data_IF_624840997804
#
_entry.id   IF_624840997804
#
_cell.length_a   1.000
_cell.length_b   1.000
_cell.length_c   1.000
_cell.angle_alpha   90.00
_cell.angle_beta   90.00
_cell.angle_gamma   90.00
#
_symmetry.space_group_name_H-M   'P 1'
#
loop_
_entity.id
_entity.type
_entity.pdbx_description
1 polymer ?
#
# COMPACT_ATOMS: atom_id res chain seq x y z
N UNK A 1 -44.82 -12.86 4.79
CA UNK A 1 -44.39 -12.39 4.30
C UNK A 1 -43.97 -11.41 5.25
N UNK A 2 -42.55 -11.28 4.84
CA UNK A 2 -41.64 -10.35 6.10
C UNK A 2 -41.46 -8.69 5.76
N UNK A 3 -42.05 -8.32 6.41
CA UNK A 3 -42.36 -6.79 6.16
C UNK A 3 -40.97 -5.90 6.82
N UNK A 4 -39.96 -6.50 6.33
CA UNK A 4 -38.58 -5.71 6.35
C UNK A 4 -38.39 -4.18 5.17
N UNK A 5 -39.15 -3.99 4.27
CA UNK A 5 -39.06 -2.73 3.85
C UNK A 5 -39.22 -1.40 4.02
N UNK A 6 -39.61 -1.22 5.39
CA UNK A 6 -39.79 -0.26 6.15
C UNK A 6 -38.90 -0.14 7.02
N UNK A 7 -38.01 0.66 7.10
CA UNK A 7 -36.85 1.15 7.88
C UNK A 7 -37.53 1.45 9.80
N UNK A 8 -36.88 1.38 10.51
CA UNK A 8 -37.81 1.61 12.17
C UNK A 8 -38.27 2.90 12.24
N UNK A 9 -38.31 3.65 11.52
CA UNK A 9 -39.00 4.80 11.18
C UNK A 9 -40.93 4.97 11.12
N UNK A 10 -41.60 5.74 11.78
CA UNK A 10 -42.94 6.10 11.60
C UNK A 10 -43.10 6.79 9.79
N UNK A 11 -43.80 6.33 9.01
CA UNK A 11 -43.69 7.25 7.49
C UNK A 11 -44.50 8.85 7.86
N UNK A 12 -45.30 8.70 9.11
CA UNK A 12 -45.67 9.97 9.72
C UNK A 12 -44.53 11.12 9.98
N UNK A 13 -43.50 10.47 10.55
CA UNK A 13 -42.15 11.08 10.91
C UNK A 13 -41.25 11.47 9.95
N UNK A 14 -41.14 10.88 9.10
CA UNK A 14 -40.56 10.96 7.36
C UNK A 14 -41.08 11.94 6.77
N UNK A 15 -42.93 12.29 6.84
CA UNK A 15 -43.68 13.17 6.12
C UNK A 15 -43.37 14.33 7.07
N UNK A 16 -42.92 14.85 8.03
CA UNK A 16 -42.85 15.76 8.71
C UNK A 16 -41.28 17.11 8.09
N UNK A 17 -41.77 18.00 8.14
CA UNK A 17 -40.79 18.94 7.47
C UNK A 17 -39.95 19.23 8.18
N UNK A 18 -40.48 19.35 9.96
CA UNK A 18 -39.12 19.85 10.97
C UNK A 18 -38.18 18.78 11.08
N UNK A 19 -38.62 17.58 10.83
CA UNK A 19 -37.66 16.28 11.11
C UNK A 19 -36.86 16.13 9.33
N UNK A 20 -37.39 16.29 8.47
CA UNK A 20 -36.29 16.03 6.86
C UNK A 20 -35.95 17.59 7.14
N UNK A 21 -35.96 18.47 7.57
CA UNK A 21 -34.96 19.56 7.92
C UNK A 21 -33.79 19.48 8.84
N UNK A 22 -33.76 18.50 10.17
CA UNK A 22 -33.40 18.50 11.23
C UNK A 22 -31.96 17.73 10.16
N UNK A 23 -32.70 16.03 9.80
CA UNK A 23 -31.87 15.51 8.95
C UNK A 23 -31.04 15.89 8.12
N UNK A 24 -31.42 16.96 7.53
CA UNK A 24 -30.73 17.92 6.24
C UNK A 24 -29.70 18.74 6.59
N UNK A 25 -30.01 19.59 7.74
CA UNK A 25 -28.61 20.39 8.80
C UNK A 25 -27.74 19.53 9.35
N UNK A 26 -28.07 18.19 9.81
CA UNK A 26 -27.40 16.98 10.17
C UNK A 26 -26.43 16.66 9.53
N UNK A 27 -26.41 16.32 8.00
CA UNK A 27 -26.04 15.93 7.18
C UNK A 27 -24.93 16.87 6.17
N UNK A 28 -25.70 18.25 6.77
CA UNK A 28 -24.81 19.47 6.31
C UNK A 28 -23.18 19.33 7.41
N UNK A 29 -23.83 19.38 8.08
CA UNK A 29 -23.04 19.18 9.07
C UNK A 29 -21.52 18.17 9.34
N UNK A 30 -22.11 17.17 8.71
CA UNK A 30 -21.35 16.05 8.68
C UNK A 30 -20.74 15.99 7.39
N UNK A 31 -21.02 16.52 6.22
CA UNK A 31 -20.08 17.18 4.88
C UNK A 31 -19.32 17.90 5.55
N UNK A 32 -19.47 18.96 6.22
CA UNK A 32 -18.41 19.73 6.59
C UNK A 32 -17.74 19.07 7.88
N UNK A 33 -17.76 18.46 8.44
CA UNK A 33 -17.05 18.33 9.34
C UNK A 33 -15.84 16.80 8.55
N UNK A 34 -16.88 16.18 7.72
CA UNK A 34 -15.81 15.16 7.11
C UNK A 34 -14.44 15.70 5.95
N UNK A 35 -14.89 17.04 5.49
CA UNK A 35 -14.39 18.05 4.56
C UNK A 35 -12.61 18.66 5.73
N UNK A 36 -13.09 18.81 6.73
CA UNK A 36 -12.57 19.32 7.42
C UNK A 36 -11.03 18.34 7.64
N UNK A 37 -12.25 17.45 8.02
CA UNK A 37 -10.90 16.08 9.08
C UNK A 37 -10.20 15.41 7.21
N UNK A 38 -10.86 15.63 6.43
CA UNK A 38 -9.78 15.10 4.83
C UNK A 38 -9.03 16.10 4.97
N UNK A 39 -9.07 17.28 4.91
CA UNK A 39 -7.54 18.35 5.00
C UNK A 39 -6.50 18.10 5.99
N UNK A 40 -7.40 17.82 7.57
CA UNK A 40 -6.05 17.50 8.24
C UNK A 40 -5.34 15.69 8.05
N UNK A 41 -6.04 14.84 7.33
CA UNK A 41 -5.14 13.66 6.75
C UNK A 41 -4.69 13.89 5.83
N UNK A 42 -4.69 15.11 4.82
CA UNK A 42 -3.80 15.31 4.00
C UNK A 42 -2.70 15.76 4.44
N UNK A 43 -3.05 17.11 5.73
CA UNK A 43 -1.36 17.16 6.17
C UNK A 43 -0.50 16.24 7.19
N UNK A 44 -1.26 15.07 7.74
CA UNK A 44 -1.08 14.37 8.33
C UNK A 44 -0.40 13.12 7.46
N UNK A 45 -0.68 12.71 6.14
CA UNK A 45 -0.16 12.18 5.29
C UNK A 45 1.29 12.64 4.24
N UNK A 46 1.19 13.68 4.25
CA UNK A 46 2.30 14.80 4.05
C UNK A 46 3.26 14.61 4.67
N UNK A 47 3.25 14.69 6.37
CA UNK A 47 3.98 14.83 7.03
C UNK A 47 4.75 13.41 6.89
N UNK A 48 3.71 12.12 6.98
CA UNK A 48 4.39 10.69 6.67
C UNK A 48 5.11 10.71 5.76
N UNK A 49 4.72 10.97 4.36
CA UNK A 49 5.34 10.71 3.25
C UNK A 49 6.46 11.01 2.47
N UNK A 50 6.97 12.76 3.75
CA UNK A 50 8.22 13.06 3.80
C UNK A 50 8.72 13.01 5.36
N UNK A 51 8.35 11.90 5.59
CA UNK A 51 9.29 11.88 7.30
C UNK A 51 8.99 13.28 8.38
N UNK A 52 8.26 13.79 8.16
CA UNK A 52 8.37 15.21 8.78
C UNK A 52 7.71 14.65 10.58
N UNK A 53 8.43 15.95 11.47
CA UNK A 53 7.78 15.50 12.45
C UNK A 53 6.71 16.05 12.72
N UNK A 54 5.41 15.38 13.15
CA UNK A 54 3.91 15.60 13.69
C UNK A 54 3.88 16.60 14.70
N UNK A 55 5.19 16.63 15.58
CA UNK A 55 5.13 17.07 16.64
C UNK A 55 5.90 18.18 17.23
N UNK A 56 5.60 19.55 17.09
CA UNK A 56 6.86 20.98 17.91
C UNK A 56 7.12 20.35 18.93
N UNK A 57 8.39 21.22 19.16
CA UNK A 57 8.95 21.10 20.46
C UNK A 57 8.25 22.29 21.52
N UNK A 58 7.67 23.31 20.98
CA UNK A 58 6.96 24.04 21.22
C UNK A 58 5.24 24.34 20.88
N UNK A 59 4.37 24.26 21.37
CA UNK A 59 2.85 23.89 20.54
C UNK A 59 1.94 24.87 21.17
N UNK A 60 2.67 25.67 21.98
CA UNK A 60 1.35 27.17 22.85
C UNK A 60 1.24 28.12 21.88
N UNK A 61 0.12 28.49 21.71
CA UNK A 61 0.13 30.11 20.81
C UNK A 61 0.48 30.97 20.88
N UNK A 62 1.57 31.26 21.64
CA UNK A 62 2.37 32.24 21.48
C UNK A 62 3.89 32.10 21.28
N UNK A 63 4.01 30.79 20.48
CA UNK A 63 5.53 30.03 19.80
C UNK A 63 5.43 30.33 18.44
N UNK A 64 7.13 31.42 18.19
CA UNK A 64 7.19 31.49 17.12
C UNK A 64 7.54 29.99 16.25
N UNK A 65 7.60 29.23 16.76
CA UNK A 65 7.51 27.88 16.02
C UNK A 65 6.62 26.72 16.59
N UNK A 66 5.53 26.49 16.10
CA UNK A 66 4.28 26.03 16.51
C UNK A 66 4.66 24.26 15.75
N UNK A 67 5.83 23.97 15.14
CA UNK A 67 6.01 22.56 14.34
C UNK A 67 5.54 22.75 13.64
N UNK A 68 5.95 21.68 12.28
CA UNK A 68 5.70 21.74 10.90
C UNK A 68 4.13 21.03 10.92
N UNK A 69 3.72 20.29 11.69
CA UNK A 69 2.48 20.07 11.24
C UNK A 69 1.23 21.05 11.43
N UNK A 70 1.67 21.46 12.59
CA UNK A 70 0.75 23.13 12.37
C UNK A 70 0.48 23.71 12.07
N UNK A 71 1.96 24.60 11.13
CA UNK A 71 2.02 25.36 10.46
C UNK A 71 1.91 24.48 9.15
N UNK A 72 1.43 23.21 8.69
CA UNK A 72 0.72 22.91 7.19
C UNK A 72 -0.58 22.98 7.53
N UNK A 73 -1.12 22.79 8.69
CA UNK A 73 -2.34 22.89 8.54
C UNK A 73 -2.81 24.27 8.51
N UNK A 74 -1.84 25.30 9.02
CA UNK A 74 -2.28 26.79 8.75
C UNK A 74 -2.07 27.30 7.31
N UNK A 75 -1.19 26.49 7.02
CA UNK A 75 -0.73 27.12 5.38
C UNK A 75 -2.11 26.32 4.73
N UNK A 76 -2.59 25.07 5.00
CA UNK A 76 -4.05 24.77 4.60
C UNK A 76 -4.98 25.59 4.26
N UNK A 77 -5.59 25.81 5.67
CA UNK A 77 -6.39 26.69 6.23
C UNK A 77 -5.99 28.16 5.62
N UNK A 78 -5.42 28.56 5.11
CA UNK A 78 -4.53 29.86 4.04
C UNK A 78 -5.20 29.83 3.02
N UNK A 79 -5.79 28.25 2.10
CA UNK A 79 -6.12 28.19 1.08
C UNK A 79 -7.65 27.81 1.11
N UNK A 80 -7.81 26.78 2.10
CA UNK A 80 -9.47 26.51 2.55
C UNK A 80 -10.28 27.45 3.23
N UNK A 81 -10.98 28.38 3.23
CA UNK A 81 -11.88 29.22 4.26
C UNK A 81 -12.67 28.29 4.81
N UNK A 82 -13.00 27.15 5.13
CA UNK A 82 -14.34 26.39 5.48
C UNK A 82 -12.97 25.59 6.85
N UNK A 83 -11.79 25.55 6.61
CA UNK A 83 -11.35 25.19 7.74
C UNK A 83 -10.46 25.72 8.23
N UNK A 84 -10.65 27.08 7.44
CA UNK A 84 -9.96 28.39 8.64
C UNK A 84 -11.01 28.76 9.78
N UNK A 85 -12.29 28.84 8.92
CA UNK A 85 -13.65 29.44 10.00
C UNK A 85 -13.70 27.88 10.89
N UNK A 86 -13.14 27.04 10.86
CA UNK A 86 -13.81 25.65 11.62
C UNK A 86 -12.22 26.22 12.60
N UNK A 87 -11.41 26.57 12.38
CA UNK A 87 -10.17 26.60 13.46
C UNK A 87 -10.43 27.76 14.15
N UNK A 88 -10.67 28.36 13.89
CA UNK A 88 -11.36 29.78 14.94
C UNK A 88 -12.27 29.59 15.56
N UNK A 89 -13.61 28.86 15.15
CA UNK A 89 -14.98 29.31 15.35
C UNK A 89 -14.89 27.66 16.72
N UNK A 90 -14.29 26.86 16.33
CA UNK A 90 -14.63 25.32 16.74
C UNK A 90 -14.36 25.43 18.28
N UNK A 91 -15.29 24.86 19.09
CA UNK A 91 -15.01 24.35 20.30
C UNK A 91 -15.23 22.82 20.59
N UNK A 92 -15.75 22.04 19.95
CA UNK A 92 -15.62 20.75 20.33
C UNK A 92 -14.81 20.10 19.69
N UNK A 93 -14.10 20.01 18.29
CA UNK A 93 -13.28 19.77 17.58
C UNK A 93 -12.39 20.21 16.91
N UNK A 94 -11.17 20.31 17.34
CA UNK A 94 -10.20 21.40 16.17
C UNK A 94 -9.40 20.48 15.26
N UNK A 95 -9.12 19.36 15.52
CA UNK A 95 -9.10 18.14 14.97
C UNK A 95 -7.05 18.03 14.96
N UNK A 96 -6.23 18.80 15.43
CA UNK A 96 -5.65 18.80 15.40
C UNK A 96 -4.05 18.41 16.70
N UNK A 97 -5.25 18.37 17.34
CA UNK A 97 -4.84 17.49 19.09
C UNK A 97 -3.94 16.41 18.50
N UNK A 98 -2.73 15.91 19.28
CA UNK A 98 -2.01 14.71 19.40
C UNK A 98 -2.71 13.57 19.58
N UNK A 99 -3.97 13.03 20.20
CA UNK A 99 -4.89 12.23 20.68
C UNK A 99 -5.34 11.93 19.06
N UNK A 100 -6.35 12.89 18.03
CA UNK A 100 -6.63 12.89 17.20
C UNK A 100 -5.33 12.51 15.99
N UNK A 101 -4.48 13.14 15.36
CA UNK A 101 -2.99 12.26 14.98
C UNK A 101 -2.78 10.95 15.20
N UNK A 102 -3.02 10.64 16.33
CA UNK A 102 -2.69 9.32 16.74
C UNK A 102 -3.81 8.28 16.34
N UNK A 103 -4.83 8.61 16.32
CA UNK A 103 -6.30 7.81 16.26
C UNK A 103 -6.17 8.24 14.25
N UNK A 104 -5.96 9.46 13.81
CA UNK A 104 -5.57 9.41 12.70
C UNK A 104 -4.37 8.51 11.63
N UNK A 105 -3.64 8.68 12.51
CA UNK A 105 -2.27 7.38 12.15
C UNK A 105 -2.59 5.68 12.11
N UNK A 106 -3.31 5.70 13.46
CA UNK A 106 -4.08 4.51 13.68
C UNK A 106 -5.27 3.83 12.38
N UNK A 107 -5.72 4.69 12.47
CA UNK A 107 -6.27 4.67 10.75
C UNK A 107 -5.87 4.58 9.76
N UNK A 108 -5.47 4.99 9.25
CA UNK A 108 -4.31 5.00 7.97
C UNK A 108 -3.31 3.59 8.20
N UNK A 109 -2.86 3.15 8.80
CA UNK A 109 -2.20 2.01 9.24
C UNK A 109 -3.18 0.83 8.86
N UNK A 110 -4.19 0.97 9.80
CA UNK A 110 -5.46 -0.45 8.72
C UNK A 110 -5.84 -0.05 7.88
N UNK A 111 -6.12 1.30 7.13
CA UNK A 111 -6.65 1.21 5.63
C UNK A 111 -5.11 0.74 4.95
N UNK A 112 -4.12 1.21 5.41
CA UNK A 112 -3.07 0.38 4.11
C UNK A 112 -3.35 -0.79 4.27
N UNK A 113 -2.74 -1.19 5.52
CA UNK A 113 -2.91 -3.02 5.79
C UNK A 113 -3.46 -3.39 5.34
N UNK A 114 -5.24 -3.25 5.20
CA UNK A 114 -5.78 -3.84 4.68
C UNK A 114 -5.86 -4.11 2.95
N UNK A 115 -5.51 -2.73 2.36
CA UNK A 115 -5.10 -2.85 0.83
C UNK A 115 -4.01 -4.11 0.88
N UNK A 116 -3.24 -3.85 1.37
CA UNK A 116 -1.89 -4.74 0.92
C UNK A 116 -2.42 -6.41 1.35
N UNK A 117 -3.06 -6.63 2.17
CA UNK A 117 -3.51 -8.06 2.79
C UNK A 117 -4.48 -8.12 1.59
N UNK A 118 -5.42 -7.42 0.87
CA UNK A 118 -6.13 -7.90 0.08
C UNK A 118 -5.45 -7.61 -1.19
N UNK A 119 -4.61 -7.50 -1.74
CA UNK A 119 -3.47 -7.44 -3.25
C UNK A 119 -2.61 -8.51 -2.93
N UNK A 120 -1.80 -8.88 -1.29
CA UNK A 120 -1.29 -10.35 -1.88
C UNK A 120 -2.21 -11.48 -1.29
N UNK A 121 -3.37 -11.23 -1.14
CA UNK A 121 -4.52 -12.37 -1.27
C UNK A 121 -5.20 -12.67 -2.85
N UNK A 122 -4.56 -11.78 -3.28
CA UNK A 122 -5.05 -11.61 -4.78
C UNK A 122 -4.38 -12.08 -5.75
N UNK A 123 -2.72 -11.90 -5.11
CA UNK A 123 -1.78 -12.35 -6.14
C UNK A 123 -1.21 -13.82 -6.42
N UNK A 124 -1.38 -14.27 -7.61
CA UNK A 124 -0.76 -15.56 -7.96
C UNK A 124 0.36 -16.09 -7.18
N UNK A 125 1.06 -15.18 -7.21
CA UNK A 125 2.80 -15.73 -6.16
C UNK A 125 3.01 -14.39 -5.42
N UNK A 126 3.22 -15.12 -4.12
CA UNK A 126 3.98 -14.38 -2.99
C UNK A 126 5.27 -14.37 -2.78
N UNK A 127 6.23 -13.55 -2.50
CA UNK A 127 7.62 -13.68 -1.90
C UNK A 127 7.34 -13.27 -0.44
N UNK A 128 8.26 -13.77 0.57
CA UNK A 128 8.69 -13.46 1.93
C UNK A 128 10.33 -13.10 2.60
N UNK A 129 10.61 -12.34 2.02
CA UNK A 129 11.85 -11.75 2.71
C UNK A 129 11.82 -11.45 4.16
N UNK A 130 12.15 -12.28 5.05
CA UNK A 130 12.41 -12.16 6.18
C UNK A 130 14.17 -11.49 6.82
N UNK A 131 14.15 -10.57 8.00
CA UNK A 131 15.67 -9.80 8.14
C UNK A 131 15.44 -9.50 9.35
N UNK A 132 16.74 -9.87 10.57
CA UNK A 132 16.26 -9.76 11.51
C UNK A 132 17.36 -8.46 11.96
N UNK A 133 16.70 -7.46 13.03
CA UNK A 133 17.29 -6.29 13.46
C UNK A 133 17.28 -6.14 15.35
N UNK A 134 18.17 -5.83 15.65
CA UNK A 134 17.81 -5.43 17.18
C UNK A 134 17.21 -3.82 17.14
N UNK A 135 16.63 -3.55 18.21
CA UNK A 135 16.16 -2.12 18.78
C UNK A 135 16.64 -1.30 19.27
N UNK A 136 16.77 -0.22 20.00
CA UNK A 136 17.53 0.13 20.53
C UNK A 136 17.68 -0.48 22.38
N UNK A 137 16.73 -0.52 22.64
CA UNK A 137 16.57 -1.85 23.44
C UNK A 137 16.80 -2.47 23.26
N UNK A 138 17.78 -3.14 22.60
CA UNK A 138 18.50 -4.14 22.87
C UNK A 138 17.61 -5.81 21.71
N UNK A 139 16.17 -5.30 21.75
CA UNK A 139 15.52 -6.54 21.69
C UNK A 139 15.63 -7.03 20.25
N UNK A 140 15.22 -8.05 19.86
CA UNK A 140 15.50 -8.47 18.71
C UNK A 140 13.88 -8.33 17.85
N UNK A 141 14.09 -7.76 16.74
CA UNK A 141 12.76 -7.82 15.62
C UNK A 141 12.54 -7.79 14.65
N UNK A 142 11.99 -9.06 14.07
CA UNK A 142 11.62 -9.60 12.97
C UNK A 142 11.03 -8.76 12.06
N UNK A 143 11.87 -8.34 11.06
CA UNK A 143 11.20 -7.39 9.77
C UNK A 143 10.84 -8.30 8.46
N UNK A 144 9.53 -8.63 8.31
CA UNK A 144 9.25 -9.25 7.13
C UNK A 144 8.76 -8.12 5.93
N UNK A 145 9.18 -8.18 4.75
CA UNK A 145 9.11 -7.94 3.31
C UNK A 145 8.26 -8.60 2.26
N UNK A 146 7.01 -8.89 1.97
CA UNK A 146 6.18 -8.91 1.15
C UNK A 146 6.63 -8.89 -0.51
N UNK A 147 7.11 -9.26 -1.18
CA UNK A 147 7.04 -8.91 -2.46
C UNK A 147 5.94 -9.85 -3.35
N UNK A 148 5.34 -8.89 -4.02
CA UNK A 148 3.84 -9.87 -4.76
C UNK A 148 3.24 -8.83 -6.08
N UNK A 149 2.91 -9.15 -6.99
CA UNK A 149 2.29 -8.56 -8.45
C UNK A 149 0.98 -7.60 -8.47
N UNK A 150 0.81 -6.55 -8.20
CA UNK A 150 -0.53 -6.27 -8.28
C UNK A 150 -1.39 -6.28 -9.05
N UNK A 151 -2.95 -6.41 -9.17
CA UNK A 151 -3.79 -6.34 -9.80
C UNK A 151 -3.76 -5.83 -11.58
N UNK A 152 -2.29 -4.35 -11.21
CA UNK A 152 -2.09 -3.68 -12.39
C UNK A 152 -0.16 -4.00 -13.29
N UNK A 153 -0.22 -5.18 -12.95
CA UNK A 153 0.92 -6.11 -12.96
C UNK A 153 2.24 -5.47 -12.50
N UNK A 154 2.00 -4.23 -11.40
CA UNK A 154 3.54 -3.90 -11.10
C UNK A 154 3.87 -4.65 -10.11
N UNK A 155 5.17 -4.69 -9.67
CA UNK A 155 5.80 -5.07 -8.50
C UNK A 155 5.69 -4.27 -6.75
N UNK A 156 5.19 -4.90 -5.99
CA UNK A 156 5.29 -4.30 -4.88
C UNK A 156 6.23 -4.67 -4.22
N UNK A 157 6.70 -4.40 -3.13
CA UNK A 157 7.42 -4.94 -2.00
C UNK A 157 7.05 -3.95 -0.88
N UNK A 158 6.13 -4.66 -0.13
CA UNK A 158 5.63 -3.86 1.28
C UNK A 158 5.88 -5.02 1.95
N UNK A 159 5.77 -4.19 3.39
CA UNK A 159 6.21 -4.75 4.87
C UNK A 159 5.04 -5.73 5.77
N UNK A 160 5.09 -6.23 6.00
CA UNK A 160 4.10 -6.91 7.28
C UNK A 160 4.97 -7.40 8.39
N UNK A 161 4.66 -7.35 9.82
CA UNK A 161 4.92 -7.26 10.89
C UNK A 161 4.35 -8.88 11.48
N UNK A 162 5.10 -9.62 12.12
CA UNK A 162 5.64 -10.78 12.80
C UNK A 162 5.78 -12.27 11.57
N UNK A 163 6.77 -12.52 12.19
CA UNK A 163 7.47 -14.22 12.32
C UNK A 163 7.31 -15.44 11.49
N UNK A 164 8.51 -16.26 11.41
CA UNK A 164 8.96 -17.57 10.70
C UNK A 164 8.92 -17.60 9.22
N UNK A 165 9.94 -17.54 8.46
CA UNK A 165 10.62 -18.75 8.13
C UNK A 165 11.65 -18.12 7.29
N UNK A 166 13.00 -19.03 6.72
CA UNK A 166 14.25 -18.35 5.94
C UNK A 166 14.43 -19.20 4.84
N UNK A 167 14.13 -18.43 3.39
CA UNK A 167 14.78 -19.17 2.52
C UNK A 167 15.77 -19.02 1.78
N UNK A 168 16.45 -19.69 1.00
CA UNK A 168 17.65 -19.50 0.41
C UNK A 168 17.55 -20.30 -0.84
N UNK A 169 17.76 -20.42 -1.85
CA UNK A 169 17.65 -20.65 -3.26
C UNK A 169 18.65 -20.00 -4.32
N UNK A 170 19.75 -21.03 -5.13
CA UNK A 170 20.37 -20.54 -5.78
C UNK A 170 19.53 -20.75 -7.05
N UNK A 171 18.63 -21.76 -7.15
CA UNK A 171 18.20 -22.52 -8.20
C UNK A 171 17.39 -21.67 -9.66
N UNK A 172 17.00 -20.34 -8.85
CA UNK A 172 16.18 -19.08 -9.26
C UNK A 172 17.22 -18.73 -10.82
N UNK A 173 18.34 -18.51 -10.57
CA UNK A 173 19.20 -18.03 -11.14
C UNK A 173 19.13 -18.50 -12.59
N UNK A 174 18.99 -20.15 -12.99
CA UNK A 174 19.61 -20.52 -14.24
C UNK A 174 17.91 -20.76 -14.62
N UNK A 175 17.10 -20.79 -14.04
CA UNK A 175 15.44 -20.04 -14.79
C UNK A 175 15.40 -18.42 -15.10
N UNK A 176 16.05 -17.87 -14.91
CA UNK A 176 16.30 -16.85 -15.43
C UNK A 176 16.42 -16.53 -16.71
N UNK A 177 17.80 -17.29 -16.70
CA UNK A 177 18.62 -17.46 -18.69
C UNK A 177 17.67 -18.15 -19.45
N UNK A 178 16.57 -18.42 -19.37
CA UNK A 178 15.50 -18.92 -20.38
C UNK A 178 14.83 -17.56 -20.63
N UNK A 179 14.74 -16.59 -20.16
CA UNK A 179 13.90 -15.04 -20.32
C UNK A 179 14.92 -14.08 -20.97
N UNK A 180 16.01 -14.38 -20.77
CA UNK A 180 17.21 -13.48 -21.20
C UNK A 180 17.01 -13.24 -22.66
N UNK A 181 16.63 -12.10 -23.23
CA UNK A 181 16.49 -11.24 -24.62
C UNK A 181 17.77 -11.21 -25.53
N UNK A 182 18.45 -11.35 -24.88
CA UNK A 182 19.97 -11.08 -25.20
C UNK A 182 20.18 -12.38 -25.71
N UNK A 183 20.07 -13.67 -25.36
CA UNK A 183 20.38 -14.42 -25.60
C UNK A 183 19.51 -15.81 -26.89
N UNK A 184 18.58 -15.05 -26.69
CA UNK A 184 17.08 -15.16 -27.41
C UNK A 184 17.22 -15.88 -29.60
N UNK A 185 18.45 -15.38 -29.68
CA UNK A 185 18.96 -15.52 -30.73
C UNK A 185 19.96 -17.08 -31.09
N UNK A 186 20.64 -17.03 -29.73
CA UNK A 186 21.25 -18.75 -29.78
C UNK A 186 19.89 -19.38 -29.52
N UNK A 187 19.55 -19.30 -28.59
CA UNK A 187 18.51 -20.28 -28.02
C UNK A 187 17.29 -20.51 -29.34
N UNK A 188 17.00 -19.79 -30.48
CA UNK A 188 16.50 -20.04 -31.55
C UNK A 188 17.27 -20.96 -32.35
N UNK A 189 18.47 -21.26 -31.84
CA UNK A 189 19.57 -21.99 -32.63
C UNK A 189 19.85 -23.40 -32.34
N UNK A 190 19.88 -23.48 -31.01
CA UNK A 190 19.97 -24.25 -29.74
C UNK A 190 19.21 -23.94 -28.77
N UNK A 191 17.97 -25.05 -28.62
CA UNK A 191 16.99 -24.76 -27.41
C UNK A 191 17.96 -25.00 -25.68
N UNK A 192 18.18 -24.45 -25.21
CA UNK A 192 18.78 -24.70 -23.72
C UNK A 192 18.12 -25.91 -22.69
N UNK A 193 18.00 -27.16 -23.61
CA UNK A 193 17.29 -27.95 -22.25
C UNK A 193 17.78 -28.47 -21.32
N UNK A 194 19.05 -28.19 -21.21
CA UNK A 194 19.65 -28.49 -19.45
C UNK A 194 19.00 -26.90 -18.65
N UNK A 195 18.78 -25.94 -18.76
CA UNK A 195 18.11 -25.15 -18.27
C UNK A 195 17.07 -25.39 -17.93
N UNK A 196 16.10 -25.37 -18.78
CA UNK A 196 14.26 -26.10 -18.81
C UNK A 196 14.75 -27.36 -17.67
N UNK A 197 15.42 -28.26 -18.15
CA UNK A 197 15.66 -29.69 -17.06
C UNK A 197 15.51 -28.66 -15.62
N UNK A 198 16.44 -28.01 -15.28
CA UNK A 198 16.80 -27.15 -13.49
C UNK A 198 15.45 -25.91 -13.41
N UNK A 199 14.95 -26.00 -14.26
CA UNK A 199 14.06 -24.71 -14.02
C UNK A 199 12.62 -26.05 -13.64
N UNK A 200 12.41 -26.80 -14.28
CA UNK A 200 11.38 -27.76 -13.94
C UNK A 200 11.48 -28.45 -12.93
N UNK A 201 12.47 -28.94 -12.32
CA UNK A 201 13.12 -29.19 -11.26
C UNK A 201 13.09 -28.52 -9.71
N UNK A 202 13.55 -26.83 -10.34
CA UNK A 202 13.06 -25.94 -9.47
C UNK A 202 11.25 -25.85 -9.10
N UNK A 203 10.35 -25.60 -10.30
CA UNK A 203 9.29 -24.96 -10.09
C UNK A 203 8.74 -26.75 -10.66
N UNK A 204 7.99 -27.66 -9.67
CA UNK A 204 7.77 -28.92 -10.52
C UNK A 204 6.23 -28.54 -11.04
N UNK A 205 5.60 -27.09 -10.39
CA UNK A 205 4.33 -26.60 -10.68
C UNK A 205 4.13 -26.11 -12.52
N UNK A 206 5.04 -26.06 -13.11
CA UNK A 206 5.30 -25.84 -14.60
C UNK A 206 5.16 -26.87 -15.58
N UNK A 207 4.42 -27.19 -16.48
CA UNK A 207 4.51 -28.01 -17.89
C UNK A 207 5.38 -28.08 -18.48
N UNK A 208 6.11 -29.10 -17.99
CA UNK A 208 7.40 -28.75 -19.07
C UNK A 208 7.43 -28.57 -20.85
N UNK A 209 6.61 -29.19 -21.23
CA UNK A 209 5.85 -29.52 -22.56
C UNK A 209 5.46 -28.54 -23.30
N UNK A 210 4.26 -27.80 -22.64
CA UNK A 210 3.37 -26.45 -23.14
C UNK A 210 4.63 -25.10 -22.97
N UNK A 211 5.58 -25.12 -21.81
CA UNK A 211 6.35 -24.18 -21.60
C UNK A 211 7.24 -24.55 -22.82
N UNK A 212 8.47 -25.71 -23.03
CA UNK A 212 8.83 -25.56 -24.52
C UNK A 212 8.61 -24.84 -25.29
N UNK A 213 7.40 -25.42 -25.94
CA UNK A 213 6.48 -24.87 -27.16
C UNK A 213 6.37 -23.48 -26.98
N UNK A 214 5.70 -22.43 -25.84
CA UNK A 214 6.03 -21.26 -25.71
C UNK A 214 7.18 -20.75 -25.49
N UNK A 215 8.11 -20.83 -25.38
CA UNK A 215 9.47 -20.03 -25.00
C UNK A 215 10.25 -20.52 -26.82
N UNK A 216 10.00 -21.28 -27.17
CA UNK A 216 10.39 -21.79 -28.58
C UNK A 216 9.96 -20.44 -29.55
N UNK A 217 8.30 -20.24 -29.53
CA UNK A 217 7.27 -19.14 -30.09
C UNK A 217 8.11 -18.11 -30.01
N UNK A 218 8.44 -17.67 -28.54
CA UNK A 218 9.48 -16.59 -28.04
C UNK A 218 10.55 -16.43 -28.81
N UNK A 219 11.16 -17.08 -28.87
CA UNK A 219 12.72 -17.11 -29.32
C UNK A 219 12.34 -16.40 -30.68
N UNK A 220 11.65 -17.00 -31.37
CA UNK A 220 11.14 -17.23 -32.72
C UNK A 220 10.94 -15.80 -33.06
N UNK A 221 10.42 -14.71 -32.18
CA UNK A 221 8.88 -13.27 -32.67
C UNK A 221 10.35 -12.05 -31.99
N UNK A 222 10.57 -11.41 -33.14
CA UNK A 222 11.77 -9.81 -32.85
C UNK A 222 10.81 -9.25 -32.37
N UNK A 223 9.28 -8.95 -31.75
CA UNK A 223 8.39 -8.35 -31.40
C UNK A 223 9.11 -8.52 -29.36
N UNK A 224 9.47 -9.99 -29.31
CA UNK A 224 9.61 -10.03 -27.72
C UNK A 224 11.43 -9.55 -27.20
N UNK A 225 12.33 -10.01 -28.70
CA UNK A 225 13.50 -9.80 -28.89
C UNK A 225 13.51 -8.05 -27.83
N UNK A 226 13.17 -7.14 -28.44
CA UNK A 226 13.50 -5.44 -28.25
C UNK A 226 12.98 -5.32 -26.34
N UNK A 227 12.58 -6.79 -25.61
CA UNK A 227 12.08 -6.83 -24.26
C UNK A 227 13.76 -6.76 -23.28
N UNK A 228 13.82 -5.58 -22.74
CA UNK A 228 14.93 -5.39 -21.71
C UNK A 228 15.06 -5.93 -20.43
N UNK A 229 14.09 -7.16 -20.40
CA UNK A 229 13.84 -8.24 -19.36
C UNK A 229 12.41 -8.34 -19.03
N UNK A 230 12.53 -9.21 -17.65
CA UNK A 230 11.45 -10.42 -17.43
C UNK A 230 10.43 -9.19 -17.11
N UNK A 231 10.93 -8.26 -16.18
CA UNK A 231 8.97 -7.41 -15.94
C UNK A 231 8.67 -6.31 -17.35
N UNK A 232 9.45 -6.44 -18.22
CA UNK A 232 9.19 -5.70 -19.64
C UNK A 232 8.09 -6.50 -20.29
N UNK A 233 9.14 -7.36 -20.31
CA UNK A 233 7.98 -8.89 -20.82
C UNK A 233 7.23 -9.31 -20.62
N UNK A 234 6.37 -9.23 -19.21
CA UNK A 234 5.54 -9.60 -18.64
C UNK A 234 4.23 -8.70 -18.49
N UNK A 235 5.40 -7.12 -18.65
CA UNK A 235 3.98 -6.08 -18.66
C UNK A 235 3.08 -5.68 -19.95
N UNK A 236 4.28 -6.59 -21.33
CA UNK A 236 3.59 -6.65 -22.63
C UNK A 236 2.41 -7.82 -22.90
N UNK A 237 2.75 -8.67 -21.75
CA UNK A 237 2.01 -10.12 -22.32
C UNK A 237 0.44 -9.61 -21.45
N UNK A 238 1.02 -8.53 -20.13
CA UNK A 238 -0.12 -8.21 -19.77
C UNK A 238 -1.07 -7.16 -20.79
N UNK A 239 -0.32 -6.30 -21.18
CA UNK A 239 -1.33 -5.21 -22.11
C UNK A 239 -1.50 -6.02 -22.87
N UNK A 240 -0.99 -7.23 -23.70
CA UNK A 240 -2.17 -7.25 -25.32
C UNK A 240 -2.71 -8.62 -24.72
N UNK A 241 -3.27 -9.05 -23.49
CA UNK A 241 -4.27 -9.87 -22.96
C UNK A 241 -3.37 -11.37 -23.47
N UNK A 242 -2.26 -11.69 -23.89
CA UNK A 242 -1.40 -12.93 -23.94
C UNK A 242 -1.45 -13.87 -22.91
N UNK A 243 -1.85 -13.53 -21.60
CA UNK A 243 -1.66 -14.55 -20.59
C UNK A 243 -2.18 -15.88 -20.89
N UNK A 244 -3.50 -15.89 -21.83
CA UNK A 244 -3.91 -17.48 -21.87
C UNK A 244 -3.16 -18.30 -22.95
N UNK A 245 -2.44 -17.91 -24.14
CA UNK A 245 -1.86 -17.93 -24.87
C UNK A 245 -0.69 -18.48 -24.53
N UNK A 246 -0.11 -18.10 -23.50
CA UNK A 246 1.66 -17.90 -22.74
C UNK A 246 1.21 -18.36 -21.43
N UNK A 247 0.19 -19.51 -20.88
CA UNK A 247 0.29 -19.59 -19.86
C UNK A 247 1.76 -20.30 -19.11
N UNK A 248 2.51 -20.84 -19.13
CA UNK A 248 3.16 -21.58 -18.32
C UNK A 248 4.50 -20.44 -18.21
N UNK A 249 4.88 -19.78 -19.47
CA UNK A 249 5.36 -18.60 -19.52
C UNK A 249 5.96 -17.57 -18.64
N UNK A 250 4.37 -16.85 -18.91
CA UNK A 250 3.53 -15.81 -17.81
C UNK A 250 3.71 -16.55 -16.51
N UNK A 251 3.55 -17.92 -15.89
CA UNK A 251 3.63 -18.27 -14.32
C UNK A 251 5.12 -17.97 -14.41
N UNK A 252 6.26 -18.73 -15.46
CA UNK A 252 7.05 -18.51 -14.81
C UNK A 252 7.96 -17.23 -14.89
N UNK A 253 7.46 -15.91 -15.20
CA UNK A 253 7.63 -14.49 -15.49
C UNK A 253 7.02 -14.16 -14.12
N UNK A 254 5.70 -14.36 -13.48
CA UNK A 254 5.56 -13.87 -12.58
C UNK A 254 6.29 -14.72 -10.92
N UNK A 255 6.51 -16.15 -11.37
CA UNK A 255 7.68 -16.13 -9.99
C UNK A 255 8.90 -15.55 -10.19
N UNK A 256 9.88 -15.62 -11.52
CA UNK A 256 10.71 -14.68 -11.22
C UNK A 256 11.04 -13.36 -10.95
N UNK A 257 9.91 -12.52 -11.31
CA UNK A 257 9.40 -11.13 -11.10
C UNK A 257 9.35 -11.13 -9.77
N UNK A 258 8.87 -12.00 -8.76
CA UNK A 258 8.17 -12.19 -7.19
C UNK A 258 9.39 -12.59 -6.48
N UNK A 259 10.11 -13.30 -7.26
CA UNK A 259 11.41 -14.10 -6.46
C UNK A 259 13.15 -12.50 -6.65
N UNK A 260 13.31 -11.83 -5.50
CA UNK A 260 14.82 -11.23 -5.80
C UNK A 260 15.74 -11.88 -6.32
N UNK A 261 15.98 -11.41 -7.52
CA UNK A 261 17.29 -12.21 -8.88
C UNK A 261 18.25 -11.49 -8.68
N UNK A 262 18.81 -9.86 -8.46
CA UNK A 262 19.65 -9.38 -8.86
C UNK A 262 19.83 -8.16 -7.60
N UNK A 263 21.23 -8.24 -7.70
CA UNK A 263 22.06 -7.48 -6.93
C UNK A 263 21.18 -6.10 -6.74
N UNK A 264 20.66 -5.39 -7.74
CA UNK A 264 20.08 -4.37 -7.50
C UNK A 264 18.81 -3.93 -7.09
N UNK A 265 18.04 -5.18 -6.99
CA UNK A 265 16.59 -5.28 -6.66
C UNK A 265 17.15 -5.67 -5.00
N UNK A 266 17.84 -6.67 -4.45
CA UNK A 266 18.16 -6.76 -3.28
C UNK A 266 18.75 -4.97 -2.69
N UNK A 267 19.58 -4.66 -3.03
CA UNK A 267 19.65 -2.96 -2.88
C UNK A 267 18.62 -2.49 -2.54
N UNK A 268 17.60 -2.22 -3.29
CA UNK A 268 16.08 -1.70 -3.16
C UNK A 268 15.62 -1.91 -1.85
N UNK A 269 15.10 -3.93 -1.80
CA UNK A 269 14.89 -4.19 -0.67
C UNK A 269 15.43 -3.96 0.69
N UNK A 270 16.60 -4.06 0.40
CA UNK A 270 17.88 -3.47 1.71
C UNK A 270 18.02 -2.13 1.57
N UNK A 271 17.45 -1.09 0.89
CA UNK A 271 17.40 0.56 1.60
C UNK A 271 16.02 0.27 2.04
N UNK A 272 15.19 -0.48 1.60
CA UNK A 272 13.58 -0.08 2.58
C UNK A 272 14.07 -0.71 3.65
N UNK A 273 14.75 -1.37 4.21
CA UNK A 273 15.18 -2.59 5.15
C UNK A 273 15.86 -1.37 5.64
N UNK A 274 17.04 -0.63 5.38
CA UNK A 274 17.68 0.09 5.71
C UNK A 274 16.66 1.24 6.65
N UNK A 275 15.86 1.57 5.89
CA UNK A 275 14.95 2.54 6.54
C UNK A 275 14.34 2.15 7.49
N UNK A 276 13.71 0.89 7.90
CA UNK A 276 13.39 0.48 9.06
C UNK A 276 14.20 0.39 9.76
N UNK A 277 15.07 -0.21 9.72
CA UNK A 277 16.49 -0.34 10.82
C UNK A 277 16.66 0.72 11.62
N UNK A 278 16.74 1.96 10.53
CA UNK A 278 17.02 3.49 10.95
C UNK A 278 15.94 3.63 12.05
N UNK A 279 14.63 3.23 11.72
CA UNK A 279 13.71 3.83 12.49
C UNK A 279 13.18 3.05 13.29
N UNK A 280 13.52 2.22 13.65
CA UNK A 280 13.24 0.95 15.16
C UNK A 280 14.80 1.34 16.00
N UNK A 281 16.08 1.43 15.27
CA UNK A 281 16.88 2.44 16.24
C UNK A 281 16.64 3.62 16.76
N UNK A 282 15.64 4.65 16.54
CA UNK A 282 15.57 5.77 16.49
C UNK A 282 14.16 6.36 18.14
N UNK A 283 13.60 5.42 18.25
CA UNK A 283 12.38 5.97 18.93
C UNK A 283 11.39 4.46 19.80
N UNK A 284 10.98 5.34 21.20
CA UNK A 284 10.47 4.32 21.96
C UNK A 284 8.95 4.25 22.04
N UNK A 285 8.18 4.73 20.67
CA UNK A 285 6.37 4.38 21.32
C UNK A 285 6.13 3.59 20.12
N UNK A 286 5.82 1.92 19.73
CA UNK A 286 6.17 1.56 19.01
C UNK A 286 4.91 1.18 17.77
N UNK A 287 4.01 2.11 18.17
CA UNK A 287 2.75 2.13 17.25
C UNK A 287 2.66 3.30 16.48
N UNK A 288 2.79 4.61 16.40
CA UNK A 288 2.63 5.57 15.80
C UNK A 288 3.77 5.89 14.74
N UNK A 289 4.69 5.25 15.28
CA UNK A 289 6.26 5.27 14.25
C UNK A 289 6.16 4.28 12.96
N UNK A 290 5.37 3.11 13.39
CA UNK A 290 4.76 1.96 12.65
C UNK A 290 3.94 2.96 11.37
N UNK A 291 2.72 3.31 11.77
CA UNK A 291 2.45 4.11 10.75
C UNK A 291 2.95 5.03 9.98
N UNK A 292 3.81 6.04 10.31
CA UNK A 292 4.53 6.93 9.92
C UNK A 292 5.38 6.30 9.00
N UNK A 293 5.96 5.30 9.32
CA UNK A 293 7.18 4.39 8.49
C UNK A 293 6.41 3.59 7.22
N UNK A 294 5.19 3.22 7.30
CA UNK A 294 4.04 2.82 6.55
C UNK A 294 3.75 3.85 5.25
N UNK A 295 3.68 5.04 5.80
CA UNK A 295 3.37 5.31 4.88
C UNK A 295 4.43 6.54 3.91
N UNK A 296 5.71 6.63 5.11
CA UNK A 296 6.48 6.71 3.99
C UNK A 296 7.11 5.79 2.87
N UNK A 297 6.81 4.65 3.74
CA UNK A 297 7.34 2.89 2.69
C UNK A 297 6.10 3.06 1.52
N UNK A 298 5.02 2.96 1.80
CA UNK A 298 3.80 2.66 1.02
C UNK A 298 3.75 3.85 0.23
N UNK A 299 3.98 5.55 -0.32
CA UNK A 299 3.89 6.54 -0.23
C UNK A 299 3.08 6.25 -1.67
N UNK A 300 3.46 5.30 -2.57
CA UNK A 300 2.66 5.07 -3.96
C UNK A 300 1.56 4.39 -3.39
N UNK A 301 1.74 3.71 -3.25
CA UNK A 301 0.36 2.56 -2.87
C UNK A 301 -0.77 4.36 -2.30
N UNK A 302 -0.58 5.15 -1.29
CA UNK A 302 -1.61 5.98 -0.66
C UNK A 302 -1.67 7.00 -1.70
N UNK A 303 -0.60 7.11 -2.52
CA UNK A 303 -1.23 8.15 -3.65
C UNK A 303 -2.08 7.73 -4.59
N UNK A 304 -1.91 6.90 -5.22
CA UNK A 304 -3.14 6.06 -6.14
C UNK A 304 -4.41 5.44 -6.02
N UNK A 305 -3.97 5.83 -4.07
CA UNK A 305 -5.53 5.39 -3.82
C UNK A 305 -6.55 6.46 -3.97
N UNK A 306 -7.46 6.73 -4.58
CA UNK A 306 -8.32 7.58 -5.00
C UNK A 306 -9.48 8.16 -3.39
N UNK A 307 -9.62 6.92 -3.08
CA UNK A 307 -10.57 7.06 -1.72
C UNK A 307 -9.83 6.67 -0.14
N UNK A 308 -8.93 7.02 -0.73
CA UNK A 308 -7.89 6.63 1.12
C UNK A 308 -8.59 7.42 1.64
N UNK A 309 -8.54 8.87 1.94
CA UNK A 309 -9.03 9.95 3.14
C UNK A 309 -10.61 9.62 3.36
N UNK A 310 -11.61 9.26 2.89
CA UNK A 310 -12.68 8.57 3.07
C UNK A 310 -12.51 7.44 3.56
N UNK A 311 -11.81 5.93 3.33
CA UNK A 311 -12.11 5.15 4.19
C UNK A 311 -11.55 5.82 5.86
N UNK A 312 -10.12 6.15 5.90
CA UNK A 312 -9.33 6.99 7.12
C UNK A 312 -10.42 7.49 8.03
N UNK A 313 -11.46 8.14 7.14
CA UNK A 313 -12.67 8.87 7.89
C UNK A 313 -13.14 8.14 8.10
N UNK A 314 -14.03 6.98 7.89
CA UNK A 314 -15.02 6.13 7.73
C UNK A 314 -14.44 5.05 9.14
N UNK A 315 -13.21 4.53 9.39
CA UNK A 315 -12.32 3.96 10.55
C UNK A 315 -12.22 5.59 11.67
N UNK A 316 -12.29 6.20 11.00
CA UNK A 316 -12.34 6.90 12.46
C UNK A 316 -13.29 7.77 13.13
N UNK A 317 -14.55 7.67 12.12
CA UNK A 317 -15.75 7.44 12.99
C UNK A 317 -16.60 6.47 13.46
N UNK A 318 -16.27 5.38 13.06
CA UNK A 318 -16.33 3.79 13.67
C UNK A 318 -15.92 3.39 14.78
N UNK A 319 -14.80 3.96 14.99
CA UNK A 319 -13.69 3.42 16.40
C UNK A 319 -14.58 3.39 17.87
N UNK A 320 -15.32 5.04 17.50
CA UNK A 320 -16.00 5.53 18.89
C UNK A 320 -16.93 6.79 19.11
N UNK A 321 -18.11 6.52 19.67
CA UNK A 321 -18.89 8.02 19.53
C UNK A 321 -18.33 9.11 19.66
N UNK A 322 -18.60 9.80 18.72
CA UNK A 322 -17.41 11.19 18.61
C UNK A 322 -18.82 12.56 18.95
N UNK A 323 -18.15 13.50 19.40
CA UNK A 323 -19.06 14.68 19.95
C UNK A 323 -18.97 15.33 18.79
N UNK A 324 -18.17 15.37 17.67
CA UNK A 324 -18.31 15.84 16.15
C UNK A 324 -19.05 14.78 15.44
N UNK A 325 -20.02 15.16 14.65
CA UNK A 325 -20.74 14.24 13.50
C UNK A 325 -20.28 14.07 12.54
N UNK A 326 -19.99 12.17 12.17
CA UNK A 326 -19.04 11.95 11.26
C UNK A 326 -19.97 10.79 9.98
N UNK A 327 -20.62 10.28 10.94
CA UNK A 327 -21.78 9.65 9.90
C UNK A 327 -22.75 9.87 9.67
N UNK A 328 -23.61 10.02 8.53
CA UNK A 328 -24.87 10.34 7.80
C UNK A 328 -26.02 9.88 8.63
N UNK A 329 -27.36 10.55 8.32
CA UNK A 329 -28.45 10.00 8.71
C UNK A 329 -29.37 9.56 7.64
#
# INVERSE_FOLDING_TARGET
MRLQIFGKLSIAQQLDEGYRIGIRRHNEEVTKNRRILSRIIDCVKFCGAFELALRGHDESEGSDNLGIFRGLVDFVASLDGVLKEHLENATVFKGTSKTVQNELLDCMLSVVREQIIQDAQSSDFLSIQADETTDIATQCQLVLVLRYIDAKGNVCDTILRHTLERFSFTDHLVSATLLQADRFEQYTMAFPEDALSRTLKAYPVLDGTKLKTELSLIYCKEEFRACCGALDLLQLFMKNNLEEVFSETVTLLKILVTTPMTTAETERCFSTLKRIKTFLRNSMTQERLNALAMLSIEKRLVTEMTDFNQKVIEKFASQKERRAKFVFK
#
